data_IF_954446482772
#
_entry.id   IF_954446482772
#
_cell.length_a   1.000
_cell.length_b   1.000
_cell.length_c   1.000
_cell.angle_alpha   90.00
_cell.angle_beta   90.00
_cell.angle_gamma   90.00
#
_symmetry.space_group_name_H-M   'P 1'
#
loop_
_entity.id
_entity.type
_entity.pdbx_description
1 polymer ?
#
# COMPACT_ATOMS: atom_id res chain seq x y z
N UNK A 1 6.08 11.32 2.95
CA UNK A 1 6.11 10.10 2.96
C UNK A 1 4.68 9.58 3.49
N UNK A 2 4.00 8.82 2.95
CA UNK A 2 2.57 8.23 2.68
C UNK A 2 2.90 6.85 4.25
N UNK A 3 1.85 6.50 5.13
CA UNK A 3 0.88 5.61 5.73
C UNK A 3 0.13 5.00 5.33
N UNK A 4 0.04 4.04 4.80
CA UNK A 4 -1.06 3.21 4.21
C UNK A 4 -1.25 2.20 5.50
N UNK A 5 -2.69 2.37 5.65
CA UNK A 5 -3.62 1.61 6.78
C UNK A 5 -4.98 0.72 5.83
N UNK A 6 -4.95 -0.43 6.58
CA UNK A 6 -5.64 -1.37 6.03
C UNK A 6 -7.59 -0.55 6.72
N UNK A 7 -8.09 -0.52 5.65
CA UNK A 7 -9.19 0.66 6.35
C UNK A 7 -10.57 -0.20 6.72
N UNK A 8 -10.44 -1.56 7.41
CA UNK A 8 -11.05 -2.76 7.77
C UNK A 8 -11.35 -2.08 9.45
N UNK A 9 -9.41 -2.26 9.30
CA UNK A 9 -9.00 -3.03 10.89
C UNK A 9 -7.99 -1.49 11.60
N UNK A 10 -7.28 -0.60 10.42
CA UNK A 10 -6.99 0.57 10.28
C UNK A 10 -5.49 0.28 11.17
N UNK A 11 -5.19 -0.70 10.98
CA UNK A 11 -3.54 -1.29 11.14
C UNK A 11 -2.57 -0.58 9.77
N UNK A 12 -1.27 -0.31 10.29
CA UNK A 12 -0.59 0.42 9.41
C UNK A 12 0.23 -0.91 9.34
N UNK A 13 0.39 -0.24 7.36
CA UNK A 13 0.07 -1.64 6.95
C UNK A 13 1.27 -1.06 5.53
N UNK A 14 2.01 -0.06 5.28
CA UNK A 14 3.07 0.61 4.99
C UNK A 14 3.64 1.81 5.03
N UNK A 15 4.63 2.19 4.50
CA UNK A 15 5.50 3.70 4.78
C UNK A 15 5.98 3.33 3.10
N UNK A 16 5.58 4.35 2.56
CA UNK A 16 5.76 4.54 1.47
C UNK A 16 6.01 5.45 0.86
N UNK A 17 6.96 6.00 0.18
CA UNK A 17 7.41 7.65 -0.64
C UNK A 17 6.78 6.96 -1.69
N UNK A 18 5.54 8.29 -1.79
CA UNK A 18 4.72 8.63 -3.16
C UNK A 18 6.02 9.55 -3.77
N UNK A 19 5.92 9.75 -5.14
CA UNK A 19 6.49 10.65 -5.78
C UNK A 19 5.28 11.68 -6.66
N UNK A 20 5.21 12.44 -6.19
CA UNK A 20 4.12 13.47 -7.01
C UNK A 20 2.70 13.63 -7.12
N UNK A 21 1.99 14.09 -7.71
CA UNK A 21 0.30 14.23 -7.41
C UNK A 21 -0.50 13.03 -7.84
N UNK A 22 -1.15 12.56 -7.53
CA UNK A 22 -2.26 11.59 -8.19
C UNK A 22 -2.83 11.09 -7.06
N UNK A 23 -3.58 9.92 -7.87
CA UNK A 23 -4.46 8.52 -7.02
C UNK A 23 -3.30 7.60 -6.80
N UNK A 24 -3.24 7.44 -5.71
CA UNK A 24 -2.03 6.22 -5.09
C UNK A 24 -2.66 4.76 -5.80
N UNK A 25 -2.47 4.46 -7.20
CA UNK A 25 -3.44 3.16 -7.84
C UNK A 25 -2.12 2.24 -7.25
N UNK A 26 -0.99 2.12 -7.60
CA UNK A 26 -0.11 1.35 -7.09
C UNK A 26 1.35 1.44 -6.57
N UNK A 27 2.00 0.04 -6.06
CA UNK A 27 3.11 0.53 -4.66
C UNK A 27 4.46 -0.12 -5.40
N UNK A 28 4.96 0.97 -5.97
CA UNK A 28 6.60 0.31 -6.36
C UNK A 28 7.37 0.06 -5.11
N UNK A 29 7.65 -1.39 -5.44
CA UNK A 29 8.48 -2.50 -3.92
C UNK A 29 9.53 -1.50 -3.50
N UNK A 30 10.37 -0.87 -4.63
CA UNK A 30 11.70 0.42 -4.09
C UNK A 30 11.75 1.38 -3.82
N UNK A 31 10.53 1.86 -3.18
CA UNK A 31 9.76 3.33 -2.92
C UNK A 31 9.09 2.63 -1.51
N UNK A 32 8.86 1.42 -0.68
CA UNK A 32 8.06 0.88 -0.15
C UNK A 32 9.08 0.68 0.97
N UNK A 33 9.31 1.40 2.02
CA UNK A 33 10.00 1.53 3.10
C UNK A 33 9.72 0.60 3.77
N UNK A 34 8.63 0.41 4.59
CA UNK A 34 8.03 -0.83 5.74
C UNK A 34 7.06 -1.37 5.42
N UNK A 35 7.28 -2.81 5.10
CA UNK A 35 5.84 -3.35 5.02
C UNK A 35 5.38 -4.55 5.93
N UNK A 36 4.24 -4.24 6.53
CA UNK A 36 3.51 -5.08 7.58
C UNK A 36 2.49 -6.04 6.89
N UNK A 37 2.38 -6.42 5.59
CA UNK A 37 1.47 -6.39 5.26
C UNK A 37 1.76 -8.01 5.23
N UNK A 38 0.75 -9.10 4.87
CA UNK A 38 1.04 -10.49 4.78
C UNK A 38 0.71 -10.64 3.16
N UNK A 39 1.83 -11.42 3.04
CA UNK A 39 2.05 -11.91 1.26
C UNK A 39 1.49 -13.51 1.47
N UNK A 40 0.31 -13.52 0.61
CA UNK A 40 -0.20 -14.86 0.57
C UNK A 40 -0.52 -15.09 -1.33
N UNK A 41 0.72 -16.06 -1.79
CA UNK A 41 0.80 -16.28 -3.07
C UNK A 41 0.74 -15.03 -3.57
N UNK A 42 0.02 -14.25 -4.57
CA UNK A 42 0.13 -13.46 -5.07
C UNK A 42 -0.96 -12.08 -4.42
N UNK A 43 -1.22 -12.39 -3.60
CA UNK A 43 -1.77 -11.42 -2.33
C UNK A 43 -1.20 -10.59 -1.56
N UNK A 44 -1.78 -9.61 -1.26
CA UNK A 44 -1.11 -8.93 -0.10
C UNK A 44 -2.00 -8.11 0.58
N UNK A 45 -2.29 -8.59 1.92
CA UNK A 45 -3.30 -8.72 2.61
C UNK A 45 -2.90 -8.28 3.91
N UNK A 46 -4.03 -8.08 4.82
CA UNK A 46 -3.71 -7.17 6.19
C UNK A 46 -4.14 -8.80 6.89
N UNK A 47 -3.56 -8.22 7.90
CA UNK A 47 -3.56 -9.55 9.01
C UNK A 47 -4.98 -10.22 9.27
N UNK A 48 -5.78 -9.07 9.46
CA UNK A 48 -7.51 -8.96 9.19
C UNK A 48 -8.42 -9.80 8.24
N UNK A 49 -6.97 -10.33 7.38
CA UNK A 49 -7.72 -11.08 6.05
C UNK A 49 -8.04 -9.78 4.62
N UNK A 50 -8.31 -8.66 5.08
CA UNK A 50 -8.06 -7.72 4.19
C UNK A 50 -7.38 -7.87 3.10
N UNK A 51 -7.89 -7.70 1.90
CA UNK A 51 -7.10 -8.02 0.61
C UNK A 51 -6.48 -6.45 0.15
N UNK A 52 -5.63 -5.96 0.51
CA UNK A 52 -5.25 -4.84 -0.19
C UNK A 52 -4.86 -4.82 -1.61
N UNK A 53 -4.19 -5.69 -2.27
CA UNK A 53 -3.67 -5.58 -3.45
C UNK A 53 -3.39 -7.10 -4.03
N UNK A 54 -2.89 -6.65 -5.01
CA UNK A 54 -2.33 -7.76 -5.93
C UNK A 54 -0.77 -7.46 -6.23
N UNK A 55 0.06 -8.80 -6.22
CA UNK A 55 1.41 -8.59 -6.23
C UNK A 55 1.96 -8.74 -7.74
N UNK A 56 1.61 -8.09 -8.66
CA UNK A 56 1.62 -8.20 -10.40
C UNK A 56 3.73 -8.48 -10.30
N UNK A 57 4.30 -8.45 -9.68
CA UNK A 57 5.81 -8.38 -10.18
C UNK A 57 6.85 -7.51 -10.19
N UNK A 58 6.16 -6.43 -10.96
CA UNK A 58 6.78 -5.13 -10.90
C UNK A 58 6.32 -4.22 -9.81
N UNK A 59 5.05 -4.48 -9.50
CA UNK A 59 4.29 -3.53 -8.99
C UNK A 59 2.96 -4.15 -8.13
N UNK A 60 2.85 -3.66 -6.92
CA UNK A 60 1.55 -3.96 -6.36
C UNK A 60 0.63 -3.16 -6.62
N UNK A 61 -0.22 -3.89 -7.57
CA UNK A 61 -1.48 -3.32 -7.72
C UNK A 61 -2.69 -3.64 -6.58
N UNK A 62 -2.75 -1.97 -6.25
CA UNK A 62 -4.07 -1.99 -4.96
C UNK A 62 -5.29 -1.87 -5.28
N UNK A 63 -5.92 -2.11 -4.68
CA UNK A 63 -7.39 -2.52 -4.77
C UNK A 63 -8.13 -1.06 -3.97
N UNK A 64 -9.19 -0.46 -4.63
CA UNK A 64 -9.46 1.29 -4.40
C UNK A 64 -10.54 0.67 -2.75
N UNK A 65 -10.81 1.52 -2.03
CA UNK A 65 -11.57 1.13 -1.04
C UNK A 65 -10.84 -0.16 -0.08
N UNK A 66 -9.77 -0.62 -0.29
CA UNK A 66 -8.87 -1.72 0.89
C UNK A 66 -8.37 -1.00 1.69
N UNK A 67 -8.18 0.23 1.69
CA UNK A 67 -7.07 0.74 2.59
C UNK A 67 -7.14 1.95 2.28
N UNK A 68 -6.83 2.58 3.27
CA UNK A 68 -6.86 3.76 3.40
C UNK A 68 -5.29 4.93 3.88
N UNK A 69 -5.03 6.20 3.52
CA UNK A 69 -3.93 6.69 3.42
C UNK A 69 -3.44 8.30 4.13
N UNK A 70 -2.54 8.53 4.52
CA UNK A 70 -2.21 9.79 5.46
C UNK A 70 -0.50 10.21 5.00
N UNK A 71 -0.26 11.47 4.88
CA UNK A 71 1.22 12.41 4.86
C UNK A 71 1.07 12.97 3.78
N UNK A 72 2.42 12.77 3.41
CA UNK A 72 2.49 13.90 2.26
C UNK A 72 3.44 13.01 1.44
N UNK A 73 3.31 13.45 0.18
CA UNK A 73 3.93 13.30 -1.02
C UNK A 73 5.13 13.98 -1.99
N UNK A 74 6.39 13.60 -2.31
CA UNK A 74 7.13 14.01 -2.59
C UNK A 74 6.94 14.78 -4.11
N UNK A 75 7.29 16.38 -3.67
CA UNK A 75 7.08 17.06 -5.00
C UNK A 75 7.76 17.31 -6.12
N UNK A 76 7.47 16.93 -7.49
CA UNK A 76 8.51 17.36 -8.51
C UNK A 76 8.30 18.18 -9.19
#
# INVERSE_FOLDING_TARGET
MLTIKCARCKRKLFKYEKIGTGRLLHLWPDRIKKDHSTHEDKKVKCRCGNVIGVDQGIWIKLRPQSFTYTGSYIRK
#
